data_IF_628613798899
#
_entry.id   IF_628613798899
#
_cell.length_a   1.000
_cell.length_b   1.000
_cell.length_c   1.000
_cell.angle_alpha   90.00
_cell.angle_beta   90.00
_cell.angle_gamma   90.00
#
_symmetry.space_group_name_H-M   'P 1'
#
loop_
_entity.id
_entity.type
_entity.pdbx_description
1 polymer ?
#
# COMPACT_ATOMS: atom_id res chain seq x y z
N UNK A 1 5.30 3.99 19.75
CA UNK A 1 6.61 2.98 19.01
C UNK A 1 7.10 2.84 18.10
N UNK A 2 8.52 2.55 18.02
CA UNK A 2 9.19 2.58 16.89
C UNK A 2 8.89 1.54 15.91
N UNK A 3 8.98 2.24 14.19
CA UNK A 3 8.53 1.41 13.20
C UNK A 3 9.00 0.19 13.08
N UNK A 4 9.10 -0.85 14.10
CA UNK A 4 9.46 -2.10 13.72
C UNK A 4 9.43 -3.20 12.63
N UNK A 5 8.33 -2.87 11.81
CA UNK A 5 8.27 -3.50 10.23
C UNK A 5 8.17 -2.30 9.50
N UNK A 6 8.37 -2.45 8.31
CA UNK A 6 8.51 -1.56 6.90
C UNK A 6 8.12 -1.92 5.85
N UNK A 7 6.98 -0.93 4.72
CA UNK A 7 7.42 -1.82 3.42
C UNK A 7 8.42 -0.62 2.31
N UNK A 8 9.53 -1.54 1.91
CA UNK A 8 10.40 -0.45 0.62
C UNK A 8 10.40 -1.38 -0.69
N UNK A 9 9.80 -0.82 -1.64
CA UNK A 9 9.76 -1.05 -2.73
C UNK A 9 8.87 -2.80 -2.52
N UNK A 10 7.63 -2.67 -1.69
CA UNK A 10 7.13 -3.91 -2.02
C UNK A 10 6.94 -4.99 -1.39
N UNK A 11 8.33 -4.61 -0.53
CA UNK A 11 9.03 -6.22 0.20
C UNK A 11 8.79 -5.53 1.57
N UNK A 12 8.52 -6.56 2.91
CA UNK A 12 8.24 -6.56 3.77
C UNK A 12 9.66 -6.27 4.66
N UNK A 13 10.29 -5.18 5.43
CA UNK A 13 11.27 -5.31 5.87
C UNK A 13 11.52 -5.67 7.52
N UNK A 14 11.70 -6.59 8.24
CA UNK A 14 11.66 -6.38 9.70
C UNK A 14 12.72 -5.53 10.64
N UNK A 15 13.09 -4.68 11.19
CA UNK A 15 14.00 -4.07 11.33
C UNK A 15 14.47 -4.72 12.82
N UNK A 16 15.28 -5.55 12.54
CA UNK A 16 16.12 -6.50 13.59
C UNK A 16 16.64 -5.73 14.53
N UNK A 17 17.30 -4.94 14.47
CA UNK A 17 18.17 -4.10 15.16
C UNK A 17 17.79 -2.47 15.13
N UNK A 18 17.14 -2.33 16.96
CA UNK A 18 17.00 -0.74 16.91
C UNK A 18 18.25 0.00 17.38
N UNK A 19 18.62 1.35 17.16
CA UNK A 19 19.38 1.96 17.49
C UNK A 19 20.40 1.28 18.86
N UNK A 20 21.74 1.42 19.04
CA UNK A 20 22.64 0.81 20.41
C UNK A 20 21.44 1.30 21.30
N UNK A 21 21.32 2.36 21.81
CA UNK A 21 20.49 2.94 23.13
C UNK A 21 19.39 2.62 23.32
N UNK A 22 18.35 1.99 21.86
CA UNK A 22 17.11 1.41 22.44
C UNK A 22 17.07 -0.17 22.32
N UNK A 23 18.49 -0.63 21.94
CA UNK A 23 18.49 -1.84 22.64
C UNK A 23 18.50 -2.79 23.16
N UNK A 24 18.71 -1.56 24.82
CA UNK A 24 18.39 -2.16 26.26
C UNK A 24 17.18 -2.62 26.58
N UNK A 25 15.81 -2.11 25.96
CA UNK A 25 14.51 -2.08 25.92
C UNK A 25 13.60 -2.81 25.16
N UNK A 26 14.38 -3.35 23.93
CA UNK A 26 13.68 -4.68 23.28
C UNK A 26 13.70 -5.71 23.47
N UNK A 27 12.50 -6.75 23.64
CA UNK A 27 12.51 -8.51 24.72
C UNK A 27 13.33 -9.10 23.27
N UNK A 28 13.93 -10.04 24.17
CA UNK A 28 13.80 -11.24 22.81
C UNK A 28 12.75 -11.37 21.97
N UNK A 29 12.36 -11.52 21.02
CA UNK A 29 11.18 -11.32 19.99
C UNK A 29 11.05 -12.17 18.58
N UNK A 30 10.14 -12.73 18.00
CA UNK A 30 9.72 -13.15 17.13
C UNK A 30 8.39 -12.53 16.56
N UNK A 31 8.66 -11.99 15.17
CA UNK A 31 7.69 -11.74 14.39
C UNK A 31 7.10 -12.58 12.96
N UNK A 32 5.89 -12.55 12.88
CA UNK A 32 5.61 -13.16 12.10
C UNK A 32 4.62 -12.18 11.11
N UNK A 33 4.10 -13.04 9.75
CA UNK A 33 2.97 -12.50 8.63
C UNK A 33 2.04 -13.28 8.45
N UNK A 34 0.55 -12.76 8.83
CA UNK A 34 -0.64 -13.34 7.86
C UNK A 34 -1.33 -12.33 7.28
N UNK A 35 -1.72 -13.44 5.84
CA UNK A 35 -2.64 -12.46 5.08
C UNK A 35 -3.89 -12.21 5.98
N UNK A 36 -4.67 -10.88 5.49
CA UNK A 36 -5.95 -10.38 5.76
C UNK A 36 -6.79 -10.44 4.56
N UNK A 37 -8.08 -10.66 5.14
CA UNK A 37 -9.20 -10.40 3.96
C UNK A 37 -10.22 -9.92 4.92
N UNK A 38 -11.06 -9.30 4.16
CA UNK A 38 -12.70 -8.56 4.65
C UNK A 38 -11.92 -6.79 4.43
N UNK A 39 -13.04 -6.24 5.01
CA UNK A 39 -13.07 -4.53 5.04
C UNK A 39 -11.93 -4.01 5.67
N UNK A 40 -10.56 -3.31 5.31
CA UNK A 40 -10.12 -2.89 5.71
C UNK A 40 -10.46 -1.54 5.86
N UNK A 41 -11.38 -0.82 5.50
CA UNK A 41 -12.00 0.84 5.80
C UNK A 41 -13.41 0.62 4.63
N UNK A 42 -13.97 1.72 5.42
CA UNK A 42 -14.56 2.03 6.64
C UNK A 42 -15.21 1.48 7.55
N UNK A 43 -15.39 -0.47 7.59
CA UNK A 43 -16.07 -0.42 8.34
C UNK A 43 -15.91 -1.42 9.20
N UNK A 44 -14.03 -1.15 9.80
CA UNK A 44 -13.26 -1.93 10.34
C UNK A 44 -13.98 -3.18 11.43
N UNK A 45 -15.19 -3.22 11.60
CA UNK A 45 -15.59 -4.56 12.53
C UNK A 45 -15.80 -5.46 12.54
N UNK A 46 -14.89 -6.33 10.99
CA UNK A 46 -14.18 -7.76 11.42
C UNK A 46 -12.86 -7.72 9.98
N UNK A 47 -12.12 -8.85 10.34
CA UNK A 47 -11.01 -8.92 9.43
C UNK A 47 -11.13 -10.08 9.62
N UNK A 48 -11.05 -10.76 8.87
CA UNK A 48 -10.42 -12.69 8.89
C UNK A 48 -8.82 -12.50 8.44
N UNK A 49 -8.75 -13.73 9.57
CA UNK A 49 -7.17 -13.77 8.73
C UNK A 49 -6.77 -15.17 8.19
N UNK A 50 -5.83 -14.84 6.71
CA UNK A 50 -5.99 -16.05 5.73
C UNK A 50 -4.83 -16.75 5.66
N UNK A 51 -4.38 -17.73 5.53
CA UNK A 51 -3.51 -18.57 5.43
C UNK A 51 -2.52 -18.82 6.60
N UNK A 52 -1.47 -19.37 6.59
CA UNK A 52 -0.29 -19.49 7.62
C UNK A 52 0.26 -19.13 8.25
N UNK A 53 0.51 -18.89 9.61
CA UNK A 53 1.12 -17.84 10.52
C UNK A 53 3.31 -18.23 10.04
N UNK A 54 3.59 -17.38 8.69
CA UNK A 54 5.10 -17.28 8.42
C UNK A 54 5.54 -16.34 9.31
N UNK A 55 6.99 -17.07 9.56
CA UNK A 55 8.18 -16.33 10.39
C UNK A 55 9.25 -15.49 9.36
N UNK A 56 9.16 -14.24 10.13
CA UNK A 56 9.72 -13.11 9.58
C UNK A 56 11.00 -13.08 9.48
N UNK A 57 12.29 -13.11 8.82
CA UNK A 57 13.41 -13.28 9.38
C UNK A 57 14.07 -12.00 9.13
N UNK A 58 14.33 -11.53 10.80
CA UNK A 58 15.02 -10.32 10.94
C UNK A 58 15.98 -9.42 9.51
N UNK A 59 16.01 -8.13 9.42
CA UNK A 59 16.70 -7.42 8.39
C UNK A 59 16.67 -8.21 7.24
N UNK A 60 15.76 -9.21 6.38
CA UNK A 60 15.57 -9.41 5.42
C UNK A 60 14.79 -8.94 4.65
N UNK A 61 15.08 -8.65 3.33
CA UNK A 61 13.70 -8.55 2.27
C UNK A 61 12.94 -9.39 2.01
N UNK A 62 11.72 -9.69 2.56
CA UNK A 62 10.49 -10.68 1.65
C UNK A 62 8.94 -9.95 1.27
N UNK A 63 9.45 -10.94 0.15
CA UNK A 63 7.84 -10.72 -0.15
C UNK A 63 6.57 -11.36 0.10
N UNK A 64 6.06 -10.81 0.49
CA UNK A 64 4.81 -11.26 1.08
C UNK A 64 3.62 -12.02 0.22
N UNK A 65 2.71 -12.62 -0.15
CA UNK A 65 2.25 -13.23 -1.09
C UNK A 65 0.35 -12.68 -0.86
N UNK A 66 0.15 -11.61 -0.17
CA UNK A 66 -0.66 -11.09 -0.10
C UNK A 66 -1.03 -9.35 -0.50
N UNK A 67 -1.67 -9.03 -0.92
CA UNK A 67 -2.47 -7.73 -0.63
C UNK A 67 -2.56 -7.02 0.39
N UNK A 68 -3.13 -7.58 1.51
CA UNK A 68 -3.27 -7.44 2.67
C UNK A 68 -2.99 -7.98 3.46
N UNK A 69 -2.01 -7.37 4.80
CA UNK A 69 -1.26 -9.01 5.41
C UNK A 69 -1.28 -7.84 7.15
N UNK A 70 -1.04 -8.59 7.96
CA UNK A 70 -0.58 -8.59 9.47
C UNK A 70 0.82 -8.71 9.77
N UNK A 71 1.32 -7.45 10.36
CA UNK A 71 2.60 -8.07 10.77
C UNK A 71 2.25 -8.24 12.84
N UNK A 72 2.45 -9.04 12.87
CA UNK A 72 2.38 -9.46 14.70
C UNK A 72 3.70 -9.84 14.94
N UNK A 73 4.86 -9.49 16.31
CA UNK A 73 5.59 -9.86 16.97
C UNK A 73 5.47 -9.88 17.90
N UNK A 74 5.90 -11.02 18.63
CA UNK A 74 5.87 -11.95 19.85
C UNK A 74 7.02 -11.33 20.35
N UNK A 75 7.21 -11.15 22.03
CA UNK A 75 7.77 -11.51 22.70
C UNK A 75 8.08 -12.86 22.55
N UNK A 76 9.65 -13.04 23.26
CA UNK A 76 10.39 -14.46 23.58
C UNK A 76 11.36 -14.52 24.27
N UNK A 77 11.12 -13.71 25.58
CA UNK A 77 11.71 -13.73 26.99
C UNK A 77 11.56 -15.23 27.58
N UNK A 78 12.55 -15.39 28.21
CA UNK A 78 11.95 -16.84 28.33
C UNK A 78 12.30 -16.60 30.06
N UNK A 79 10.54 -17.30 30.37
CA UNK A 79 9.84 -16.54 31.73
C UNK A 79 10.06 -18.00 32.98
N UNK A 80 10.58 -19.11 32.31
CA UNK A 80 11.22 -20.08 33.10
C UNK A 80 11.29 -21.41 32.23
N UNK A 81 11.32 -22.52 33.58
CA UNK A 81 11.25 -23.83 32.55
C UNK A 81 10.02 -24.47 33.30
N UNK A 82 9.26 -25.35 32.59
CA UNK A 82 7.81 -26.00 32.66
C UNK A 82 8.30 -27.44 32.61
N UNK A 83 8.19 -28.22 33.76
CA UNK A 83 8.41 -30.24 33.19
C UNK A 83 9.70 -29.91 32.17
N UNK A 84 10.92 -29.32 32.75
CA UNK A 84 12.43 -29.06 31.79
C UNK A 84 12.11 -28.28 30.21
N UNK A 85 10.87 -28.45 30.00
CA UNK A 85 10.86 -27.35 28.78
C UNK A 85 10.93 -26.03 28.89
N UNK A 86 11.09 -25.49 27.77
CA UNK A 86 11.42 -23.28 28.41
C UNK A 86 10.11 -23.09 28.11
N UNK A 87 9.64 -22.69 29.36
CA UNK A 87 8.12 -21.48 29.12
C UNK A 87 8.62 -19.87 28.34
N UNK A 88 8.30 -19.20 27.48
CA UNK A 88 8.68 -18.29 27.07
C UNK A 88 7.22 -17.33 26.93
N UNK A 89 7.69 -16.13 26.91
CA UNK A 89 6.53 -15.42 26.98
C UNK A 89 5.78 -14.64 25.71
N UNK A 90 4.24 -14.55 25.39
CA UNK A 90 4.12 -15.08 24.13
C UNK A 90 3.05 -13.24 23.72
N UNK A 91 3.15 -12.75 24.69
CA UNK A 91 2.76 -11.58 24.83
C UNK A 91 3.06 -11.03 23.44
N UNK A 92 1.70 -10.44 22.37
CA UNK A 92 2.06 -9.37 21.30
C UNK A 92 2.18 -7.81 21.75
N UNK A 93 3.67 -7.17 21.55
CA UNK A 93 4.19 -6.09 21.66
C UNK A 93 4.17 -5.10 20.14
N UNK A 94 3.69 -5.62 19.06
CA UNK A 94 3.60 -5.16 18.07
C UNK A 94 2.60 -5.65 17.13
N UNK A 95 1.61 -5.08 16.48
CA UNK A 95 0.93 -5.49 15.35
C UNK A 95 0.62 -4.55 15.11
N UNK A 96 0.53 -4.66 13.09
CA UNK A 96 0.03 -3.42 12.21
C UNK A 96 -0.26 -4.37 10.99
N UNK A 97 -1.39 -4.04 10.78
CA UNK A 97 -1.68 -4.25 9.14
C UNK A 97 -0.93 -3.67 8.25
N UNK A 98 -0.88 -3.82 6.75
CA UNK A 98 0.04 -3.51 5.54
C UNK A 98 -0.69 -3.71 4.04
N UNK A 99 -0.83 -3.26 3.34
CA UNK A 99 -1.41 -2.89 1.89
C UNK A 99 -0.30 -2.94 1.25
N UNK A 100 -0.03 -4.25 0.17
CA UNK A 100 0.63 -3.79 -0.81
C UNK A 100 0.25 -4.53 -2.11
N UNK A 101 1.04 -4.43 -3.34
CA UNK A 101 0.23 -4.79 -4.33
C UNK A 101 1.25 -6.18 -4.92
N UNK A 102 0.76 -7.07 -4.40
CA UNK A 102 0.91 -8.87 -4.64
C UNK A 102 1.67 -8.43 -6.12
N UNK A 103 2.96 -8.57 -6.56
CA UNK A 103 3.55 -8.91 -7.68
C UNK A 103 2.98 -10.59 -7.68
N UNK A 104 1.51 -10.25 -9.03
CA UNK A 104 1.10 -11.46 -9.12
C UNK A 104 2.43 -11.84 -10.38
N UNK A 105 3.49 -12.73 -10.40
CA UNK A 105 4.38 -13.22 -11.40
C UNK A 105 3.84 -13.79 -12.68
N UNK A 106 1.82 -14.13 -13.04
CA UNK A 106 1.41 -14.57 -13.58
C UNK A 106 0.34 -13.53 -14.39
N UNK A 107 0.17 -11.63 -13.83
CA UNK A 107 -0.74 -11.65 -14.32
C UNK A 107 -0.35 -11.16 -15.86
N UNK A 108 -1.44 -11.26 -16.78
CA UNK A 108 -1.41 -10.58 -18.13
C UNK A 108 -0.83 -9.94 -17.95
N UNK A 109 0.22 -9.11 -18.82
CA UNK A 109 0.50 -7.60 -19.15
C UNK A 109 -0.17 -7.27 -20.37
N UNK A 110 -1.25 -6.34 -20.05
CA UNK A 110 -2.27 -5.51 -20.62
C UNK A 110 -1.52 -4.69 -21.13
N UNK A 111 -2.06 -4.18 -22.45
CA UNK A 111 -1.54 -3.19 -22.79
C UNK A 111 -2.37 -1.79 -22.61
N UNK A 112 -1.71 -1.01 -21.98
CA UNK A 112 -2.51 0.32 -21.40
C UNK A 112 -2.54 1.42 -22.37
N UNK A 113 -3.69 1.72 -22.37
CA UNK A 113 -3.53 3.33 -23.14
C UNK A 113 -4.29 4.41 -22.22
N UNK A 114 -4.27 5.38 -22.31
CA UNK A 114 -4.97 6.26 -21.31
C UNK A 114 -5.11 7.58 -22.53
N UNK A 115 -6.46 7.72 -22.08
CA UNK A 115 -6.98 9.02 -22.80
C UNK A 115 -7.35 9.54 -22.13
N UNK A 116 -6.92 10.92 -21.82
CA UNK A 116 -6.87 11.85 -21.32
C UNK A 116 -8.09 13.12 -22.17
N UNK A 117 -9.67 13.79 -21.54
CA UNK A 117 -9.82 14.52 -22.13
C UNK A 117 -10.09 16.13 -21.20
N UNK A 118 -9.06 16.65 -21.76
CA UNK A 118 -8.99 17.98 -20.71
C UNK A 118 -9.99 18.89 -21.30
N UNK A 119 -10.76 19.73 -19.76
CA UNK A 119 -11.30 20.70 -19.62
C UNK A 119 -13.17 20.32 -19.43
N UNK A 120 -13.56 19.19 -19.39
CA UNK A 120 -14.58 18.67 -19.60
C UNK A 120 -15.05 18.27 -18.10
N UNK A 121 -16.17 18.98 -17.35
CA UNK A 121 -16.64 18.41 -16.32
C UNK A 121 -17.42 17.06 -16.48
N UNK A 122 -18.03 15.90 -15.44
CA UNK A 122 -18.67 15.10 -15.62
C UNK A 122 -20.17 14.71 -15.95
N UNK A 123 -20.33 15.67 -15.82
CA UNK A 123 -21.86 16.11 -16.50
C UNK A 123 -22.00 16.47 -17.80
N UNK A 124 -20.85 17.46 -18.61
CA UNK A 124 -20.99 17.81 -19.42
C UNK A 124 -20.67 16.68 -20.52
N UNK A 125 -19.61 15.39 -20.03
CA UNK A 125 -19.48 14.26 -20.85
C UNK A 125 -20.55 13.39 -21.14
N UNK A 126 -21.53 13.23 -19.76
CA UNK A 126 -22.53 12.57 -19.68
C UNK A 126 -23.65 13.15 -20.55
N UNK A 127 -24.30 14.22 -20.82
CA UNK A 127 -25.00 15.05 -21.66
C UNK A 127 -24.65 15.21 -23.18
N UNK A 128 -23.33 15.12 -23.65
CA UNK A 128 -22.54 15.59 -25.04
C UNK A 128 -22.29 14.55 -25.46
N UNK A 129 -21.72 13.03 -24.86
CA UNK A 129 -21.05 12.36 -24.99
C UNK A 129 -21.97 10.82 -24.76
N UNK A 130 -22.87 10.93 -25.03
CA UNK A 130 -24.05 10.09 -24.20
C UNK A 130 -23.85 9.16 -25.04
N UNK A 131 -23.70 8.98 -26.28
CA UNK A 131 -22.89 7.66 -27.42
C UNK A 131 -22.17 6.72 -26.42
N UNK A 132 -20.89 7.73 -26.44
CA UNK A 132 -19.68 6.79 -25.40
C UNK A 132 -20.16 6.07 -24.67
N UNK A 133 -20.60 7.02 -23.66
CA UNK A 133 -21.09 6.39 -22.16
C UNK A 133 -22.01 5.22 -22.60
N UNK A 134 -22.91 4.88 -23.33
CA UNK A 134 -23.57 3.78 -23.52
C UNK A 134 -22.40 2.77 -24.00
N UNK A 135 -21.60 3.41 -24.96
CA UNK A 135 -20.44 2.27 -25.20
C UNK A 135 -19.64 1.53 -24.28
N UNK A 136 -19.40 2.34 -23.62
CA UNK A 136 -18.83 2.21 -22.26
C UNK A 136 -18.97 1.15 -21.78
N UNK A 137 -20.13 1.60 -21.19
CA UNK A 137 -21.38 0.62 -20.15
C UNK A 137 -21.67 -0.45 -20.82
N UNK A 138 -21.92 -0.71 -22.13
CA UNK A 138 -21.82 -2.48 -23.02
C UNK A 138 -20.51 -3.30 -22.89
N UNK A 139 -19.58 -2.43 -23.17
CA UNK A 139 -18.05 -3.13 -22.98
C UNK A 139 -17.56 -3.22 -21.28
N UNK A 140 -18.74 -2.88 -20.05
CA UNK A 140 -18.51 -3.07 -19.09
C UNK A 140 -17.03 -2.41 -18.09
N UNK A 141 -17.00 -0.77 -18.50
CA UNK A 141 -16.07 -0.38 -18.49
C UNK A 141 -16.75 0.05 -16.76
N UNK A 142 -15.79 0.47 -16.02
CA UNK A 142 -16.28 0.66 -14.65
C UNK A 142 -15.49 2.41 -14.45
N UNK A 143 -16.73 3.05 -14.06
CA UNK A 143 -16.80 4.45 -13.52
C UNK A 143 -16.41 4.39 -12.38
N UNK A 144 -15.47 5.14 -11.77
CA UNK A 144 -14.74 6.34 -10.82
C UNK A 144 -15.41 7.28 -10.60
N UNK A 145 -16.59 7.11 -9.38
CA UNK A 145 -17.20 8.26 -9.09
C UNK A 145 -16.40 9.61 -7.76
N UNK A 146 -16.44 10.63 -8.39
CA UNK A 146 -16.02 10.87 -7.19
C UNK A 146 -14.47 11.39 -7.27
N UNK A 147 -13.80 10.54 -8.28
CA UNK A 147 -11.89 11.00 -8.58
C UNK A 147 -11.61 11.83 -9.75
N UNK A 148 -12.49 12.39 -10.66
CA UNK A 148 -12.47 13.39 -11.49
C UNK A 148 -12.02 15.03 -11.33
N UNK A 149 -11.80 15.43 -9.63
CA UNK A 149 -10.93 16.50 -9.92
C UNK A 149 -10.47 16.57 -8.39
N UNK A 150 -9.34 17.06 -8.34
CA UNK A 150 -8.03 17.52 -7.21
C UNK A 150 -8.22 18.73 -6.87
N UNK A 151 -8.06 19.50 -7.93
CA UNK A 151 -7.69 21.19 -8.04
C UNK A 151 -8.18 21.31 -9.04
N UNK A 152 -7.97 23.22 -9.37
CA UNK A 152 -8.42 23.75 -10.57
C UNK A 152 -7.80 23.28 -11.94
N UNK A 153 -6.60 23.10 -11.73
CA UNK A 153 -5.13 22.83 -12.55
C UNK A 153 -5.26 21.52 -13.23
N UNK A 154 -5.07 21.02 -14.42
CA UNK A 154 -5.08 20.01 -15.42
C UNK A 154 -4.04 19.07 -14.94
N UNK A 155 -2.57 20.31 -14.62
CA UNK A 155 -1.44 19.23 -14.23
C UNK A 155 -1.67 18.88 -12.54
N UNK A 156 -2.49 19.49 -11.85
CA UNK A 156 -2.49 19.00 -10.31
C UNK A 156 -3.75 17.65 -10.57
N UNK A 157 -4.47 17.78 -11.64
CA UNK A 157 -5.57 16.41 -11.68
C UNK A 157 -4.45 15.07 -12.33
N UNK A 158 -4.27 15.89 -13.45
CA UNK A 158 -3.08 14.18 -13.80
C UNK A 158 -2.01 13.78 -12.81
N UNK A 159 -1.53 14.61 -12.31
CA UNK A 159 -0.47 14.07 -11.51
C UNK A 159 -0.77 12.84 -10.48
N UNK A 160 -1.86 12.75 -9.95
CA UNK A 160 -2.44 11.25 -9.07
C UNK A 160 -1.94 10.26 -9.79
N UNK A 161 -2.67 10.80 -11.21
CA UNK A 161 -2.65 9.38 -12.16
C UNK A 161 -1.80 8.90 -12.62
N UNK A 162 -0.38 9.78 -12.91
CA UNK A 162 0.89 9.59 -13.67
C UNK A 162 1.62 9.25 -12.40
N UNK A 163 2.05 9.78 -11.30
CA UNK A 163 2.57 9.41 -10.26
C UNK A 163 2.00 9.33 -8.79
N UNK A 164 0.99 8.88 -8.65
CA UNK A 164 0.09 8.20 -7.56
C UNK A 164 0.67 9.34 -6.63
N UNK A 165 0.79 10.74 -6.87
CA UNK A 165 1.37 11.51 -5.70
C UNK A 165 0.71 13.01 -6.17
N UNK A 166 0.37 13.91 -4.83
CA UNK A 166 -0.13 15.22 -5.39
C UNK A 166 0.80 16.20 -4.97
N UNK A 167 0.29 17.18 -5.62
CA UNK A 167 1.12 18.53 -5.40
C UNK A 167 0.74 19.35 -4.22
N UNK A 168 -0.73 19.32 -4.17
CA UNK A 168 -1.86 20.12 -3.34
C UNK A 168 -1.61 19.41 -2.04
N UNK A 169 -1.57 20.72 -0.62
CA UNK A 169 -1.74 20.11 0.30
C UNK A 169 -2.70 18.98 0.58
N UNK A 170 -2.76 17.85 1.52
CA UNK A 170 -4.25 16.94 1.17
C UNK A 170 -3.81 16.45 2.42
N UNK A 171 -5.06 15.86 3.27
CA UNK A 171 -5.41 15.59 4.55
C UNK A 171 -5.92 13.95 3.98
N UNK A 172 -5.44 12.82 4.72
CA UNK A 172 -5.13 11.63 4.68
C UNK A 172 -6.98 11.02 5.19
N UNK A 173 -7.54 10.10 4.27
CA UNK A 173 -8.34 9.41 5.25
C UNK A 173 -8.31 8.88 6.50
N UNK A 174 -7.07 8.85 6.89
CA UNK A 174 -7.15 9.20 8.22
C UNK A 174 -6.91 9.81 9.38
N UNK A 175 -6.66 11.27 8.32
CA UNK A 175 -6.79 12.68 9.33
C UNK A 175 -5.54 13.56 9.75
N UNK A 176 -4.29 12.40 8.94
CA UNK A 176 -3.00 12.73 8.82
C UNK A 176 -2.86 14.24 7.58
N UNK A 177 -2.21 14.80 7.90
CA UNK A 177 -1.41 15.61 6.70
C UNK A 177 -0.38 14.57 5.79
N UNK A 178 -0.75 14.45 4.66
CA UNK A 178 -0.12 13.85 3.82
C UNK A 178 0.78 14.71 3.37
N UNK A 179 0.49 16.22 2.47
CA UNK A 179 1.67 17.26 2.18
C UNK A 179 1.19 18.07 2.97
N UNK A 180 2.45 18.79 3.96
CA UNK A 180 1.95 19.59 4.73
C UNK A 180 2.05 21.20 3.50
N UNK A 181 1.39 22.75 4.28
CA UNK A 181 1.08 23.49 3.10
C UNK A 181 2.08 24.04 2.74
N UNK A 182 3.23 24.05 3.11
CA UNK A 182 4.85 24.94 2.71
C UNK A 182 5.63 23.72 1.58
N UNK A 183 4.88 22.49 2.00
CA UNK A 183 6.28 21.74 0.97
C UNK A 183 6.24 22.09 -0.18
N UNK A 184 7.71 22.10 -0.86
CA UNK A 184 7.64 22.51 -1.96
C UNK A 184 8.07 20.94 -2.53
N UNK A 185 7.14 20.60 -3.54
CA UNK A 185 7.16 18.92 -4.14
C UNK A 185 8.34 19.30 -5.17
N UNK A 186 9.21 18.70 -5.02
CA UNK A 186 10.05 18.53 -6.58
C UNK A 186 9.37 17.56 -7.91
N UNK A 187 9.06 18.53 -9.15
CA UNK A 187 8.94 17.40 -9.84
C UNK A 187 9.65 16.54 -10.39
N UNK A 188 11.10 16.87 -10.67
CA UNK A 188 12.74 15.86 -10.92
C UNK A 188 12.65 14.79 -10.71
N UNK A 189 12.65 14.66 -9.39
CA UNK A 189 12.66 13.04 -8.90
C UNK A 189 11.35 12.22 -8.48
N UNK A 190 10.11 12.90 -9.14
CA UNK A 190 9.09 11.96 -9.35
C UNK A 190 9.50 10.54 -9.87
N UNK A 191 9.01 9.45 -9.77
CA UNK A 191 8.70 8.41 -10.40
C UNK A 191 7.21 7.97 -11.36
N UNK A 192 7.17 8.91 -12.74
CA UNK A 192 5.84 8.73 -13.37
C UNK A 192 5.65 7.19 -13.74
N UNK A 193 4.76 6.97 -13.91
CA UNK A 193 4.28 5.82 -14.88
C UNK A 193 4.93 5.10 -15.78
N UNK A 194 5.28 6.36 -16.98
CA UNK A 194 6.25 5.49 -18.05
C UNK A 194 7.30 5.50 -17.23
N UNK A 195 8.14 5.52 -16.68
CA UNK A 195 9.06 5.19 -15.65
C UNK A 195 9.44 3.92 -15.32
N UNK A 196 8.11 3.58 -14.38
CA UNK A 196 7.58 2.67 -13.83
C UNK A 196 7.74 1.49 -14.99
N UNK A 197 6.86 1.64 -15.92
CA UNK A 197 6.53 0.64 -17.18
C UNK A 197 8.17 0.79 -17.94
N UNK A 198 9.13 1.47 -18.32
CA UNK A 198 10.02 0.99 -18.09
C UNK A 198 10.85 -0.21 -18.52
N UNK A 199 10.40 -0.84 -17.38
CA UNK A 199 10.83 -1.95 -16.52
C UNK A 199 10.21 -3.42 -17.21
N UNK A 200 8.72 -2.69 -17.67
CA UNK A 200 7.62 -3.74 -18.06
C UNK A 200 7.86 -3.63 -19.69
N UNK A 201 8.51 -5.08 -20.26
CA UNK A 201 8.49 -5.24 -21.36
C UNK A 201 7.08 -4.90 -22.32
N UNK A 202 7.21 -3.59 -22.86
CA UNK A 202 5.91 -3.91 -24.14
C UNK A 202 6.26 -4.57 -25.29
N UNK A 203 5.91 -5.46 -25.48
CA UNK A 203 5.95 -6.74 -26.45
C UNK A 203 4.95 -5.72 -28.12
N UNK A 204 5.82 -4.97 -28.59
CA UNK A 204 5.28 -4.66 -29.59
C UNK A 204 5.16 -5.62 -30.95
N UNK A 205 3.57 -5.79 -31.20
CA UNK A 205 3.66 -6.98 -31.99
C UNK A 205 3.35 -6.59 -33.47
#
# INVERSE_FOLDING_TARGET
MPNMASLDDGNLIVHGELESWKQVRVPKHQCYYQGLSGGLYPNISWYQLIGDLVEIPPNKRLLVPYDQFIVRCYNKTLLGKISNEPFYNESIFYERAFVTFSKMDNMEKPSLNILVLDSISRNQFLRHMHKTVAYMKRLGFITLEGYTKVGDNSAVNLLPILAGKSILPQIGGNGDEILPQNKIVSLENIEFLWTMMKGAICLQK
#
